data_IF_106973067553
#
_entry.id   IF_106973067553
#
_cell.length_a   1.000
_cell.length_b   1.000
_cell.length_c   1.000
_cell.angle_alpha   90.00
_cell.angle_beta   90.00
_cell.angle_gamma   90.00
#
_symmetry.space_group_name_H-M   'P 1'
#
loop_
_entity.id
_entity.type
_entity.pdbx_description
1 polymer ?
#
# COMPACT_ATOMS: atom_id res chain seq x y z
N UNK A 1 24.02 19.26 20.16
CA UNK A 1 22.31 19.00 19.62
C UNK A 1 22.18 17.47 18.62
N UNK A 2 22.18 16.36 19.82
CA UNK A 2 22.40 14.71 19.06
C UNK A 2 20.38 15.09 18.96
N UNK A 3 19.97 14.42 17.20
CA UNK A 3 18.55 14.09 16.94
C UNK A 3 18.84 12.69 17.24
N UNK A 4 18.64 12.58 18.24
CA UNK A 4 17.65 10.61 18.15
C UNK A 4 17.04 10.00 17.58
N UNK A 5 16.99 10.23 16.22
CA UNK A 5 16.49 8.78 15.41
C UNK A 5 15.44 7.67 15.90
N UNK A 6 15.47 7.50 16.90
CA UNK A 6 14.46 6.37 17.24
C UNK A 6 13.74 6.05 15.99
N UNK A 7 13.75 4.60 15.27
CA UNK A 7 12.84 4.19 14.95
C UNK A 7 11.53 3.84 14.98
N UNK A 8 10.41 4.98 14.18
CA UNK A 8 9.38 4.76 14.24
C UNK A 8 8.60 3.46 13.94
N UNK A 9 8.75 2.35 15.17
CA UNK A 9 8.00 1.06 15.58
C UNK A 9 6.56 1.34 15.10
N UNK A 10 6.35 0.98 13.66
CA UNK A 10 4.71 1.04 13.22
C UNK A 10 4.69 -0.90 13.42
N UNK A 11 4.17 -1.30 14.34
CA UNK A 11 4.28 -2.93 14.35
C UNK A 11 2.72 -2.39 15.32
N UNK A 12 1.57 -2.08 14.71
CA UNK A 12 0.78 -2.46 15.75
C UNK A 12 0.00 -4.02 15.92
N UNK A 13 0.39 -4.31 17.26
CA UNK A 13 -0.05 -5.60 17.18
C UNK A 13 -0.99 -6.56 16.48
N UNK A 14 -1.05 -7.90 16.51
CA UNK A 14 -1.95 -8.23 15.45
C UNK A 14 -3.35 -8.93 16.39
N UNK A 15 -4.29 -7.91 15.91
CA UNK A 15 -5.60 -8.28 16.86
C UNK A 15 -6.18 -9.50 16.05
N UNK A 16 -6.54 -10.18 16.99
CA UNK A 16 -7.25 -11.90 16.60
C UNK A 16 -8.38 -11.77 15.65
N UNK A 17 -8.50 -12.05 14.38
CA UNK A 17 -9.88 -11.65 14.15
C UNK A 17 -9.87 -12.59 12.61
N UNK A 18 -8.64 -12.70 11.45
CA UNK A 18 -8.66 -12.66 10.34
C UNK A 18 -8.85 -14.24 10.21
N UNK A 19 -10.07 -14.90 9.75
CA UNK A 19 -10.74 -15.97 9.54
C UNK A 19 -10.21 -16.09 7.69
N UNK A 20 -9.50 -16.43 7.06
CA UNK A 20 -8.84 -16.90 6.26
C UNK A 20 -7.46 -16.85 5.73
N UNK A 21 -6.57 -17.64 5.50
CA UNK A 21 -5.06 -18.05 5.01
C UNK A 21 -4.98 -18.75 4.34
N UNK A 22 -5.10 -17.70 3.20
CA UNK A 22 -4.31 -18.14 1.91
C UNK A 22 -2.90 -17.73 2.22
N UNK A 23 -1.60 -18.32 2.72
CA UNK A 23 -0.30 -17.54 2.51
C UNK A 23 0.25 -16.92 1.34
N UNK A 24 -0.41 -15.80 1.58
CA UNK A 24 0.09 -14.60 0.18
C UNK A 24 1.49 -14.35 0.98
N UNK A 25 2.03 -14.85 0.95
CA UNK A 25 3.43 -14.83 0.90
C UNK A 25 4.33 -13.19 0.63
N UNK A 26 4.62 -12.28 1.80
CA UNK A 26 4.35 -10.56 1.36
C UNK A 26 5.82 -10.35 0.38
N UNK A 27 5.35 -9.58 -0.73
CA UNK A 27 6.58 -9.42 -1.66
C UNK A 27 7.90 -9.52 -1.17
N UNK A 28 7.71 -8.49 -0.30
CA UNK A 28 8.82 -7.83 0.67
C UNK A 28 9.96 -8.93 1.41
N UNK A 29 8.95 -9.75 1.66
CA UNK A 29 9.68 -10.80 2.97
C UNK A 29 10.59 -11.48 1.42
N UNK A 30 9.84 -12.25 0.32
CA UNK A 30 10.71 -13.11 -0.67
C UNK A 30 11.61 -12.27 -1.16
N UNK A 31 11.68 -10.87 -1.03
CA UNK A 31 12.81 -10.18 -2.07
C UNK A 31 13.90 -9.81 -0.91
N UNK A 32 13.26 -9.67 0.93
CA UNK A 32 14.22 -9.95 1.59
C UNK A 32 14.65 -7.74 2.16
N UNK A 33 13.86 -7.16 1.44
CA UNK A 33 13.56 -5.89 1.31
C UNK A 33 12.46 -5.36 2.49
N UNK A 34 12.54 -3.44 2.58
CA UNK A 34 12.00 -3.05 3.41
C UNK A 34 10.82 -2.23 2.56
N UNK A 35 9.84 -1.62 3.49
CA UNK A 35 8.56 -1.27 2.45
C UNK A 35 8.94 0.22 1.70
N UNK A 36 10.01 0.66 2.80
CA UNK A 36 10.86 1.98 2.08
C UNK A 36 12.19 2.23 1.43
N UNK A 37 12.03 1.01 0.77
CA UNK A 37 13.35 0.69 -0.11
C UNK A 37 13.31 1.39 -1.33
N UNK A 38 13.87 1.94 -2.23
CA UNK A 38 14.14 2.56 -3.66
C UNK A 38 13.86 1.73 -4.92
N UNK A 39 13.24 2.03 -6.02
CA UNK A 39 13.38 0.77 -7.24
C UNK A 39 13.97 0.26 -7.60
N UNK A 40 15.43 1.29 -7.06
CA UNK A 40 16.54 0.68 -7.59
C UNK A 40 17.49 -0.47 -7.18
N UNK A 41 16.85 -0.45 -5.49
CA UNK A 41 17.66 -1.61 -4.64
C UNK A 41 16.37 -2.83 -4.50
N UNK A 42 15.44 -2.62 -5.08
CA UNK A 42 14.13 -3.57 -5.49
C UNK A 42 14.67 -4.35 -6.43
N UNK A 43 15.25 -4.09 -7.58
CA UNK A 43 15.74 -4.62 -8.94
C UNK A 43 17.14 -4.83 -8.26
N UNK A 44 17.93 -4.13 -7.92
CA UNK A 44 19.16 -5.42 -6.77
C UNK A 44 18.98 -6.15 -6.25
N UNK A 45 18.13 -6.44 -5.49
CA UNK A 45 17.53 -7.09 -4.44
C UNK A 45 17.53 -8.33 -5.51
N UNK A 46 16.42 -8.64 -6.51
CA UNK A 46 15.75 -9.48 -7.40
C UNK A 46 17.19 -9.87 -8.60
N UNK A 47 18.00 -9.06 -8.76
CA UNK A 47 18.79 -9.57 -9.68
C UNK A 47 20.02 -10.81 -8.81
N UNK A 48 20.15 -10.53 -7.53
CA UNK A 48 21.11 -11.12 -6.78
C UNK A 48 20.13 -12.28 -6.24
N UNK A 49 19.01 -12.39 -6.33
CA UNK A 49 18.05 -13.43 -5.92
C UNK A 49 18.12 -14.61 -7.34
N UNK A 50 17.99 -13.64 -8.37
CA UNK A 50 17.60 -14.40 -9.97
C UNK A 50 19.08 -15.20 -10.33
N UNK A 51 20.59 -14.35 -9.49
CA UNK A 51 21.48 -15.69 -10.14
C UNK A 51 21.71 -16.75 -8.83
N UNK A 52 20.77 -16.63 -7.60
CA UNK A 52 21.13 -17.66 -6.95
C UNK A 52 20.13 -18.42 -7.21
N UNK A 53 18.92 -18.57 -7.77
CA UNK A 53 17.59 -19.37 -8.14
C UNK A 53 17.90 -19.10 -9.88
N UNK A 54 18.03 -20.72 -10.32
CA UNK A 54 18.20 -20.81 -12.00
C UNK A 54 17.11 -21.59 -12.00
N UNK A 55 16.13 -21.48 -12.68
CA UNK A 55 14.93 -21.37 -13.60
C UNK A 55 15.23 -23.18 -13.99
N UNK A 56 16.45 -23.48 -13.92
CA UNK A 56 16.44 -25.62 -13.84
C UNK A 56 16.73 -25.83 -12.81
N UNK A 57 17.01 -25.16 -11.86
CA UNK A 57 17.02 -25.74 -10.39
C UNK A 57 16.09 -25.86 -9.70
N UNK A 58 15.01 -24.86 -9.68
CA UNK A 58 14.14 -24.40 -8.64
C UNK A 58 12.91 -23.26 -9.23
N UNK A 59 11.93 -24.46 -9.97
CA UNK A 59 11.19 -23.08 -10.94
C UNK A 59 10.11 -22.49 -10.09
N UNK A 60 9.92 -23.17 -8.69
CA UNK A 60 8.98 -22.75 -8.00
C UNK A 60 9.42 -21.47 -7.21
N UNK A 61 10.61 -21.43 -7.07
CA UNK A 61 11.05 -20.13 -6.40
C UNK A 61 11.30 -19.34 -7.21
N UNK A 62 11.89 -19.70 -8.28
CA UNK A 62 11.96 -18.30 -9.67
C UNK A 62 10.83 -18.00 -10.06
N UNK A 63 8.95 -18.46 -9.87
CA UNK A 63 7.49 -18.05 -10.28
C UNK A 63 8.05 -17.14 -9.22
N UNK A 64 7.74 -17.37 -7.75
CA UNK A 64 7.39 -16.54 -6.69
C UNK A 64 8.34 -15.15 -7.05
N UNK A 65 9.81 -15.42 -6.97
CA UNK A 65 10.73 -14.36 -6.74
C UNK A 65 10.40 -13.21 -7.96
N UNK A 66 9.56 -13.81 -9.67
CA UNK A 66 9.31 -12.97 -10.58
C UNK A 66 8.04 -12.59 -9.98
N UNK A 67 7.09 -13.18 -9.31
CA UNK A 67 5.47 -12.31 -8.97
C UNK A 67 6.02 -11.35 -7.99
N UNK A 68 6.89 -11.78 -7.09
CA UNK A 68 7.37 -10.57 -5.97
C UNK A 68 7.62 -9.29 -6.54
N UNK A 69 8.86 -9.67 -7.71
CA UNK A 69 9.28 -8.59 -7.96
C UNK A 69 8.24 -7.80 -8.90
N UNK A 70 7.56 -8.12 -9.52
CA UNK A 70 5.92 -7.84 -10.94
C UNK A 70 5.42 -6.71 -9.69
N UNK A 71 4.75 -7.29 -8.35
CA UNK A 71 3.94 -6.33 -7.45
C UNK A 71 4.97 -5.07 -6.95
N UNK A 72 6.32 -5.32 -6.77
CA UNK A 72 6.76 -4.03 -6.11
C UNK A 72 7.68 -3.00 -7.51
N UNK A 73 7.91 -3.43 -8.45
CA UNK A 73 8.66 -2.71 -9.51
C UNK A 73 9.03 -1.72 -9.70
N UNK A 74 8.02 -1.06 -9.43
CA UNK A 74 7.56 0.29 -10.05
C UNK A 74 6.44 1.16 -8.94
N UNK A 75 6.24 2.05 -8.74
CA UNK A 75 5.56 3.37 -8.02
C UNK A 75 4.02 2.63 -8.06
N UNK A 76 3.74 2.55 -9.34
CA UNK A 76 2.36 2.12 -9.37
C UNK A 76 1.89 0.72 -8.58
N UNK A 77 2.73 -0.30 -9.04
CA UNK A 77 2.44 -1.53 -9.09
C UNK A 77 2.32 -1.65 -6.95
N UNK A 78 3.50 -0.77 -6.37
CA UNK A 78 3.92 -0.81 -5.82
C UNK A 78 2.47 -0.26 -4.20
N UNK A 79 1.74 0.69 -5.04
CA UNK A 79 0.77 1.76 -4.42
C UNK A 79 -0.30 0.46 -4.63
N UNK A 80 -0.58 -0.66 -6.21
CA UNK A 80 -1.68 -1.11 -6.47
C UNK A 80 -1.62 -1.96 -5.12
N UNK A 81 -0.56 -2.98 -4.68
CA UNK A 81 0.23 -4.01 -3.65
C UNK A 81 -0.84 -3.42 -2.04
N UNK A 82 0.32 -2.31 -2.47
CA UNK A 82 -0.28 -1.27 -1.08
C UNK A 82 -1.96 -1.85 -0.37
N UNK A 83 -2.72 -1.07 -1.53
CA UNK A 83 -3.89 -0.33 -1.46
C UNK A 83 -4.93 -2.14 -1.73
N UNK A 84 -4.63 -2.90 -1.88
CA UNK A 84 -5.26 -4.24 -2.60
C UNK A 84 -4.99 -5.21 -1.55
N UNK A 85 -3.68 -5.24 -1.21
CA UNK A 85 -3.07 -6.21 0.49
C UNK A 85 -3.10 -6.04 1.42
N UNK A 86 -3.09 -4.94 2.02
CA UNK A 86 -3.71 -4.70 3.10
C UNK A 86 -4.74 -5.57 3.92
N UNK A 87 -4.77 -5.91 5.49
CA UNK A 87 -5.93 -6.78 5.39
C UNK A 87 -6.44 -5.26 6.40
N UNK A 88 -8.00 -5.03 5.84
CA UNK A 88 -8.64 -4.16 6.57
C UNK A 88 -9.64 -4.97 7.46
N UNK A 89 -9.42 -4.81 8.74
CA UNK A 89 -10.55 -5.28 9.40
C UNK A 89 -12.54 -5.07 9.14
N UNK A 90 -12.62 -4.29 7.97
CA UNK A 90 -13.66 -3.91 7.25
C UNK A 90 -14.10 -5.43 5.86
N UNK A 91 -15.11 -6.08 6.45
CA UNK A 91 -15.51 -7.20 5.57
C UNK A 91 -16.01 -6.33 3.59
N UNK A 92 -16.99 -5.49 4.11
CA UNK A 92 -17.31 -4.55 2.98
C UNK A 92 -16.98 -3.56 2.74
N UNK A 93 -16.23 -2.65 1.32
CA UNK A 93 -15.59 -1.54 0.97
C UNK A 93 -17.19 -0.45 1.57
N UNK A 94 -18.51 -0.81 1.90
CA UNK A 94 -19.72 -0.31 2.06
C UNK A 94 -19.48 0.20 3.78
N UNK A 95 -19.28 -0.67 4.37
CA UNK A 95 -18.85 -0.36 5.61
C UNK A 95 -18.16 0.74 6.03
N UNK A 96 -17.23 0.17 5.52
CA UNK A 96 -16.45 1.79 5.91
C UNK A 96 -16.30 3.02 5.21
N UNK A 97 -17.31 3.30 3.98
CA UNK A 97 -17.70 4.26 3.90
C UNK A 97 -19.15 4.69 4.71
N UNK A 98 -19.71 3.84 5.45
CA UNK A 98 -20.72 4.06 6.36
C UNK A 98 -20.07 4.20 7.58
N UNK A 99 -18.93 3.97 7.83
CA UNK A 99 -18.22 4.21 9.22
C UNK A 99 -17.92 5.70 9.24
N UNK A 100 -16.88 5.98 8.27
CA UNK A 100 -16.69 7.74 7.32
C UNK A 100 -17.66 8.23 7.21
N UNK A 101 -19.07 7.98 6.89
CA UNK A 101 -19.90 8.98 6.84
C UNK A 101 -20.77 8.86 8.25
N UNK A 102 -20.46 8.16 9.47
CA UNK A 102 -20.68 8.60 10.40
C UNK A 102 -20.43 9.59 11.53
N UNK A 103 -19.25 9.54 11.19
CA UNK A 103 -18.18 10.04 11.94
C UNK A 103 -17.50 11.55 10.59
N UNK A 104 -17.66 11.65 9.68
CA UNK A 104 -17.44 12.91 9.01
C UNK A 104 -18.26 13.79 9.76
N UNK A 105 -17.57 14.99 9.84
CA UNK A 105 -18.83 16.28 10.44
C UNK A 105 -19.30 16.65 8.53
N UNK A 106 -20.70 16.51 9.12
CA UNK A 106 -21.25 16.82 7.10
C UNK A 106 -20.24 17.57 6.58
N UNK A 107 -20.29 17.44 5.19
CA UNK A 107 -19.66 18.68 4.15
C UNK A 107 -21.22 19.43 4.04
N UNK A 108 -21.06 20.50 4.59
CA UNK A 108 -22.00 21.83 4.42
C UNK A 108 -21.94 22.32 3.49
N UNK A 109 -22.51 22.34 2.57
CA UNK A 109 -21.91 22.59 0.96
C UNK A 109 -22.41 24.89 1.33
N UNK A 110 -21.50 25.55 0.60
CA UNK A 110 -21.32 26.73 1.19
C UNK A 110 -22.42 26.77 0.59
N UNK A 111 -23.32 27.88 1.75
CA UNK A 111 -24.31 28.74 1.40
C UNK A 111 -24.92 29.27 0.38
N UNK A 112 -26.03 29.51 -0.57
CA UNK A 112 -26.32 30.09 -1.48
C UNK A 112 -25.34 31.81 -1.58
N UNK A 113 -24.88 32.53 -1.31
CA UNK A 113 -24.04 33.20 -0.97
C UNK A 113 -23.01 33.80 -1.76
N UNK A 114 -22.16 32.49 -0.99
CA UNK A 114 -20.92 31.86 -1.04
C UNK A 114 -20.60 31.49 -2.33
N UNK A 115 -21.80 30.57 -2.65
CA UNK A 115 -22.03 30.15 -4.05
C UNK A 115 -22.21 30.76 -5.23
N UNK A 116 -22.90 31.56 -5.25
CA UNK A 116 -22.95 32.87 -6.19
C UNK A 116 -21.47 33.51 -6.73
N UNK A 117 -21.10 33.95 -5.16
CA UNK A 117 -19.46 34.36 -5.42
C UNK A 117 -18.58 33.71 -6.18
N UNK A 118 -18.59 32.09 -6.12
CA UNK A 118 -17.51 31.42 -6.46
C UNK A 118 -18.01 31.52 -8.01
N UNK A 119 -19.64 31.24 -8.33
CA UNK A 119 -20.02 31.30 -9.90
C UNK A 119 -19.39 32.48 -10.48
N UNK A 120 -19.70 33.36 -9.59
CA UNK A 120 -19.12 35.34 -10.36
C UNK A 120 -17.85 35.12 -10.68
N UNK A 121 -16.73 34.48 -9.59
CA UNK A 121 -15.41 34.34 -9.87
C UNK A 121 -14.75 33.04 -10.96
N UNK A 122 -15.55 32.25 -11.32
CA UNK A 122 -15.63 31.17 -12.51
C UNK A 122 -16.04 31.90 -13.70
N UNK A 123 -16.92 32.34 -13.62
CA UNK A 123 -17.64 33.55 -15.01
C UNK A 123 -16.38 34.10 -15.78
N UNK A 124 -16.02 34.99 -14.73
CA UNK A 124 -14.71 35.78 -14.90
C UNK A 124 -13.48 35.81 -15.67
N UNK A 125 -13.16 34.34 -15.47
CA UNK A 125 -11.98 33.85 -16.31
C UNK A 125 -12.66 32.95 -17.69
#
# INVERSE_FOLDING_TARGET
MKFHEGPIIINPEPLNGCKNRERIMNPYEILGITPKTDDKAVRASYLKLLKRYSPESEPEKFKMLNNAYNALKDEKSRNKYFLFNTDTWIDSPFEALFAHCKTAEGRIPPGPEKMKEFLKECAAK
#
